data_IF_468560036601
#
_entry.id   IF_468560036601
#
_cell.length_a   1.000
_cell.length_b   1.000
_cell.length_c   1.000
_cell.angle_alpha   90.00
_cell.angle_beta   90.00
_cell.angle_gamma   90.00
#
_symmetry.space_group_name_H-M   'P 1'
#
loop_
_entity.id
_entity.type
_entity.pdbx_description
1 polymer ?
#
# COMPACT_ATOMS: atom_id res chain seq x y z
N UNK A 1 11.16 29.28 15.70
CA UNK A 1 10.52 28.49 13.80
C UNK A 1 10.78 26.80 13.33
N UNK A 2 11.63 26.38 13.54
CA UNK A 2 12.29 25.48 12.84
C UNK A 2 11.64 24.04 13.42
N UNK A 3 11.70 24.16 14.92
CA UNK A 3 11.23 22.95 15.40
C UNK A 3 9.47 22.60 15.42
N UNK A 4 8.93 23.64 15.26
CA UNK A 4 7.24 23.87 15.30
C UNK A 4 7.06 23.03 13.59
N UNK A 5 7.39 23.68 12.48
CA UNK A 5 7.36 22.81 11.32
C UNK A 5 7.58 21.31 10.83
N UNK A 6 8.76 21.10 11.84
CA UNK A 6 9.30 19.58 11.55
C UNK A 6 8.47 18.75 12.43
N UNK A 7 7.57 19.20 13.47
CA UNK A 7 6.66 18.78 14.23
C UNK A 7 5.26 18.31 13.51
N UNK A 8 5.12 19.47 12.36
CA UNK A 8 3.77 19.54 11.58
C UNK A 8 3.76 18.52 10.48
N UNK A 9 5.04 18.42 9.94
CA UNK A 9 5.47 17.27 9.03
C UNK A 9 5.49 15.67 9.46
N UNK A 10 6.86 15.68 10.93
CA UNK A 10 6.08 14.50 11.81
C UNK A 10 5.26 13.86 11.98
N UNK A 11 4.06 14.46 12.17
CA UNK A 11 2.84 14.77 13.07
C UNK A 11 1.85 13.93 11.39
N UNK A 12 2.15 15.11 10.21
CA UNK A 12 1.32 14.34 8.67
C UNK A 12 2.04 12.93 8.42
N UNK A 13 3.17 12.62 8.53
CA UNK A 13 3.93 11.77 8.29
C UNK A 13 3.36 10.04 9.30
N UNK A 14 3.11 10.66 10.61
CA UNK A 14 3.12 9.96 11.40
C UNK A 14 1.62 9.29 11.44
N UNK A 15 0.62 9.73 10.96
CA UNK A 15 -0.68 9.82 10.55
C UNK A 15 -0.42 8.65 9.56
N UNK A 16 0.34 8.53 8.45
CA UNK A 16 0.14 8.33 7.24
C UNK A 16 0.87 6.66 7.46
N UNK A 17 1.66 6.66 8.07
CA UNK A 17 2.44 4.79 8.68
C UNK A 17 1.60 4.55 8.99
N UNK A 18 0.42 4.34 9.84
CA UNK A 18 -0.52 3.30 10.21
C UNK A 18 -1.08 2.83 9.39
N UNK A 19 -1.35 3.85 8.16
CA UNK A 19 -2.77 3.46 7.44
C UNK A 19 -2.19 2.58 6.53
N UNK A 20 -0.48 3.07 5.88
CA UNK A 20 -0.17 2.05 5.06
C UNK A 20 0.72 0.96 5.66
N UNK A 21 0.76 0.92 7.36
CA UNK A 21 1.02 -0.68 7.50
C UNK A 21 -0.40 -1.46 7.80
N UNK A 22 -1.47 -0.78 7.58
CA UNK A 22 -2.70 -1.35 8.09
C UNK A 22 -3.36 -2.19 6.53
N UNK A 23 -2.49 -1.27 5.48
CA UNK A 23 -2.73 -1.75 4.24
C UNK A 23 -2.42 -2.89 3.96
N UNK A 24 -0.84 -2.72 4.02
CA UNK A 24 0.22 -3.92 3.78
C UNK A 24 -0.27 -5.60 5.15
N UNK A 25 -0.59 -5.03 6.00
CA UNK A 25 -1.40 -6.30 6.89
C UNK A 25 -2.22 -6.41 6.55
N UNK A 26 -3.32 -6.13 5.82
CA UNK A 26 -4.81 -6.63 5.06
C UNK A 26 -4.04 -7.17 4.05
N UNK A 27 -3.13 -6.83 2.85
CA UNK A 27 -3.25 -7.53 1.57
C UNK A 27 -2.10 -9.26 2.13
N UNK A 28 -0.95 -8.82 3.34
CA UNK A 28 -0.17 -10.00 3.63
C UNK A 28 -1.26 -10.63 3.90
N UNK A 29 -2.39 -10.55 4.82
CA UNK A 29 -3.54 -11.47 5.81
C UNK A 29 -4.22 -11.87 4.83
N UNK A 30 -4.79 -11.39 3.88
CA UNK A 30 -5.60 -11.94 3.03
C UNK A 30 -4.84 -12.83 2.16
N UNK A 31 -3.39 -12.61 2.10
CA UNK A 31 -2.87 -13.12 0.62
C UNK A 31 -2.47 -14.47 1.54
N UNK A 32 -1.68 -14.55 3.04
CA UNK A 32 -1.64 -16.04 3.73
C UNK A 32 -2.53 -17.10 3.67
N UNK A 33 -4.50 -16.31 3.90
CA UNK A 33 -5.74 -16.77 3.61
C UNK A 33 -5.73 -17.54 2.29
N UNK A 34 -5.47 -17.10 1.17
CA UNK A 34 -5.44 -17.28 -0.02
C UNK A 34 -4.52 -18.39 -0.46
N UNK A 35 -3.15 -18.28 0.23
CA UNK A 35 -2.15 -19.80 0.14
C UNK A 35 -3.06 -20.99 1.13
N UNK A 36 -3.63 -20.48 2.15
CA UNK A 36 -3.88 -21.41 2.77
C UNK A 36 -4.97 -22.47 2.16
N UNK A 37 -5.74 -21.54 1.51
CA UNK A 37 -7.19 -22.09 0.21
C UNK A 37 -7.02 -22.81 -1.00
N UNK A 38 -5.46 -22.07 -1.65
CA UNK A 38 -5.30 -22.60 -2.77
C UNK A 38 -3.97 -23.74 -2.20
N UNK A 39 -3.24 -24.22 -1.19
CA UNK A 39 -2.52 -24.89 -0.54
C UNK A 39 -1.28 -24.72 -1.31
N UNK A 40 -0.98 -23.46 -1.45
CA UNK A 40 0.23 -22.86 -2.41
C UNK A 40 1.11 -22.94 -0.60
N UNK A 41 2.49 -22.42 -1.24
CA UNK A 41 3.60 -22.60 -0.42
C UNK A 41 3.48 -21.20 0.00
N UNK A 42 4.20 -20.79 0.99
CA UNK A 42 4.37 -19.26 1.67
C UNK A 42 5.11 -18.06 0.58
N UNK A 43 6.06 -18.50 0.10
CA UNK A 43 6.87 -18.04 -1.37
C UNK A 43 6.17 -17.71 -2.14
N UNK A 44 5.40 -18.35 -3.33
CA UNK A 44 3.77 -18.45 -3.83
C UNK A 44 2.73 -17.52 -3.06
N UNK A 45 1.87 -17.93 -1.96
CA UNK A 45 1.18 -16.60 -1.75
C UNK A 45 1.72 -15.45 -1.49
N UNK A 46 3.12 -15.25 -0.91
CA UNK A 46 3.21 -13.80 -0.75
C UNK A 46 4.11 -13.30 -2.39
N UNK A 47 4.35 -14.11 -2.70
CA UNK A 47 4.56 -13.58 -4.97
C UNK A 47 3.14 -12.92 -5.06
N UNK A 48 1.73 -14.18 -4.87
CA UNK A 48 0.56 -13.86 -5.86
C UNK A 48 0.54 -12.49 -4.95
N UNK A 49 0.45 -12.39 -3.26
CA UNK A 49 -0.07 -10.88 -2.95
C UNK A 49 0.93 -9.81 -3.44
N UNK A 50 1.90 -10.11 -3.43
CA UNK A 50 2.85 -8.60 -3.99
C UNK A 50 2.51 -8.40 -5.60
N UNK A 51 2.43 -9.33 -6.58
CA UNK A 51 1.94 -9.15 -7.66
C UNK A 51 0.61 -8.85 -8.34
N UNK A 52 -0.42 -9.22 -7.07
CA UNK A 52 -1.90 -8.65 -7.60
C UNK A 52 -1.43 -7.40 -6.77
N UNK A 53 -1.30 -6.67 -5.62
CA UNK A 53 -1.47 -5.97 -4.95
C UNK A 53 -0.95 -5.07 -5.42
N UNK A 54 0.38 -4.55 -6.13
CA UNK A 54 1.47 -4.02 -6.86
C UNK A 54 0.30 -3.48 -8.01
N UNK A 55 -0.77 -4.55 -8.57
CA UNK A 55 -1.34 -4.35 -9.87
C UNK A 55 -0.35 -4.76 -10.97
N UNK A 56 0.40 -5.36 -10.72
CA UNK A 56 1.63 -6.05 -12.02
C UNK A 56 0.58 -7.56 -12.59
N UNK A 57 0.11 -8.18 -11.57
CA UNK A 57 -1.12 -9.10 -12.32
C UNK A 57 -0.44 -10.08 -13.39
N UNK A 58 0.52 -10.68 -13.08
CA UNK A 58 1.26 -11.55 -14.41
C UNK A 58 0.33 -12.97 -14.55
N UNK A 59 -0.37 -13.28 -13.64
CA UNK A 59 -1.85 -13.94 -14.03
C UNK A 59 -0.96 -15.47 -13.57
N UNK A 60 0.44 -16.23 -13.75
CA UNK A 60 0.96 -17.22 -13.79
C UNK A 60 0.29 -17.93 -12.63
N UNK A 61 0.62 -17.32 -11.61
CA UNK A 61 -0.36 -18.23 -9.91
C UNK A 61 -2.28 -17.57 -10.35
N UNK A 62 -3.20 -18.10 -10.20
CA UNK A 62 -3.79 -17.44 -9.63
C UNK A 62 -4.92 -18.25 -9.13
N UNK A 63 -5.94 -17.94 -8.07
CA UNK A 63 -7.06 -18.65 -7.28
C UNK A 63 -7.97 -19.43 -7.86
N UNK A 64 -8.13 -20.39 -7.76
CA UNK A 64 -9.10 -21.36 -8.23
C UNK A 64 -10.57 -21.60 -7.63
N UNK A 65 -10.18 -21.45 -6.59
CA UNK A 65 -11.52 -21.45 -5.40
C UNK A 65 -12.20 -20.25 -5.11
N UNK A 66 -13.74 -20.43 -5.52
CA UNK A 66 -14.32 -18.99 -5.33
C UNK A 66 -14.05 -17.73 -4.10
N UNK A 67 -13.86 -18.47 -3.13
CA UNK A 67 -13.49 -17.82 -1.95
C UNK A 67 -12.11 -16.94 -1.86
N UNK A 68 -11.16 -17.50 -2.08
CA UNK A 68 -9.69 -17.28 -2.69
C UNK A 68 -9.99 -15.44 -4.24
N UNK A 69 -10.72 -16.47 -4.91
CA UNK A 69 -10.99 -14.89 -6.12
C UNK A 69 -11.72 -14.02 -4.97
N UNK A 70 -12.74 -13.89 -4.24
CA UNK A 70 -13.49 -12.67 -3.64
C UNK A 70 -12.07 -11.77 -2.83
N UNK A 71 -10.97 -12.91 -1.60
CA UNK A 71 -10.10 -12.36 -1.21
C UNK A 71 -9.21 -11.57 -2.32
N UNK A 72 -8.93 -12.52 -3.30
CA UNK A 72 -7.47 -11.62 -4.45
C UNK A 72 -8.33 -10.26 -4.81
N UNK A 73 -9.58 -9.60 -4.83
CA UNK A 73 -9.85 -8.69 -5.50
C UNK A 73 -9.94 -7.64 -3.90
N UNK A 74 -10.27 -8.14 -2.97
CA UNK A 74 -9.68 -7.48 -1.68
C UNK A 74 -8.63 -6.84 -1.79
N UNK A 75 -7.38 -7.63 -1.73
CA UNK A 75 -5.65 -7.24 -2.22
C UNK A 75 -5.75 -6.58 -3.36
N UNK A 76 -6.32 -6.66 -4.59
CA UNK A 76 -6.77 -5.94 -5.56
C UNK A 76 -6.45 -4.26 -5.33
N UNK A 77 -7.72 -4.18 -4.49
CA UNK A 77 -8.59 -2.76 -4.12
C UNK A 77 -7.56 -2.17 -3.09
N UNK A 78 -6.87 -2.89 -2.22
CA UNK A 78 -5.83 -2.30 -0.84
C UNK A 78 -4.53 -1.69 -1.59
N UNK A 79 -4.42 -2.44 -2.86
CA UNK A 79 -3.35 -2.33 -3.86
C UNK A 79 -3.49 -0.97 -4.71
N UNK A 80 -5.06 -0.69 -4.94
CA UNK A 80 -4.61 0.72 -6.01
C UNK A 80 -4.96 2.13 -4.85
N UNK A 81 -5.80 1.34 -3.15
CA UNK A 81 -5.71 2.97 -2.56
C UNK A 81 -4.22 3.15 -2.11
N UNK A 82 -3.57 2.14 -1.78
CA UNK A 82 -1.83 2.07 -1.33
C UNK A 82 -1.25 3.02 -2.38
N UNK A 83 -1.47 2.64 -4.09
CA UNK A 83 -0.80 3.68 -5.10
C UNK A 83 -1.04 4.79 -4.85
N UNK A 84 -2.35 4.80 -4.75
CA UNK A 84 -3.15 6.34 -4.90
C UNK A 84 -2.64 7.38 -3.46
N UNK A 85 -2.48 6.56 -2.42
CA UNK A 85 -1.89 7.23 -0.99
C UNK A 85 -0.49 7.36 -2.00
N UNK A 86 0.69 6.65 -2.02
CA UNK A 86 1.74 7.15 -2.10
C UNK A 86 2.15 8.43 -3.15
N UNK A 87 0.99 8.13 -4.44
CA UNK A 87 0.84 9.40 -5.11
C UNK A 87 0.44 10.51 -4.24
N UNK A 88 -0.06 10.56 -3.87
CA UNK A 88 -0.94 11.65 -2.89
C UNK A 88 0.33 12.04 -1.83
N UNK A 89 0.95 11.46 -1.32
CA UNK A 89 2.13 12.01 -0.72
C UNK A 89 3.45 12.45 -1.48
N UNK A 90 3.73 11.96 -2.49
CA UNK A 90 4.56 12.73 -3.33
C UNK A 90 4.78 14.07 -3.87
N UNK A 91 3.05 14.09 -3.91
CA UNK A 91 2.09 15.42 -4.55
C UNK A 91 2.74 16.38 -3.43
N UNK A 92 2.11 16.03 -2.21
CA UNK A 92 1.94 16.67 -1.24
C UNK A 92 3.74 17.21 -0.31
N UNK A 93 4.62 16.32 -0.76
CA UNK A 93 6.18 16.27 -0.37
C UNK A 93 6.34 18.09 -1.20
N UNK A 94 6.28 17.45 -2.82
CA UNK A 94 6.45 18.26 -3.54
C UNK A 94 6.39 19.98 -3.45
N UNK A 95 4.74 19.98 -3.21
CA UNK A 95 4.17 21.30 -2.96
C UNK A 95 4.45 22.02 -1.57
N UNK A 96 4.97 21.01 -0.30
CA UNK A 96 6.05 21.71 0.45
C UNK A 96 7.08 22.60 0.19
N UNK A 97 7.58 21.75 -0.57
CA UNK A 97 8.98 22.28 -0.90
C UNK A 97 8.71 23.61 -2.21
N UNK A 98 7.70 23.51 -2.91
CA UNK A 98 7.98 24.56 -3.68
C UNK A 98 7.17 26.26 -2.93
N UNK A 99 6.40 26.19 -1.79
CA UNK A 99 5.39 26.82 -0.91
C UNK A 99 6.94 27.46 -0.25
N UNK A 100 7.92 26.82 0.23
CA UNK A 100 9.26 27.39 1.00
C UNK A 100 9.87 28.04 -0.13
N UNK A 101 9.93 27.87 -1.05
CA UNK A 101 11.07 28.28 -2.08
C UNK A 101 10.30 30.21 -2.22
N UNK A 102 8.72 30.28 -2.36
CA UNK A 102 8.02 31.44 -2.76
C UNK A 102 7.84 32.21 -1.89
N UNK A 103 8.09 31.74 0.20
CA UNK A 103 8.16 32.47 0.96
C UNK A 103 9.45 33.36 1.40
N UNK A 104 10.63 32.93 0.54
CA UNK A 104 12.14 33.35 0.84
C UNK A 104 12.17 34.42 -0.20
N UNK A 105 11.31 34.79 -0.97
CA UNK A 105 11.55 36.01 -2.11
C UNK A 105 10.75 37.02 -1.95
#
# INVERSE_FOLDING_TARGET
MRRLFFSNLYQQLQVLWPIFSAILIVMTGCGVIIGRIEEWRLDESLYFTFVTGLTIGYGDITPKHLGARLLALVIGFSGIVLTGLVAAISVQALNATSKDETDDR
#
